data_IF_650802351544
#
_entry.id   IF_650802351544
#
_cell.length_a   1.000
_cell.length_b   1.000
_cell.length_c   1.000
_cell.angle_alpha   90.00
_cell.angle_beta   90.00
_cell.angle_gamma   90.00
#
_symmetry.space_group_name_H-M   'P 1'
#
loop_
_entity.id
_entity.type
_entity.pdbx_description
1 polymer ?
#
# COMPACT_ATOMS: atom_id res chain seq x y z
N UNK A 1 -20.78 5.82 13.69
CA UNK A 1 -21.22 4.62 14.08
C UNK A 1 -22.75 4.39 13.30
N UNK A 2 -23.92 5.20 14.31
CA UNK A 2 -24.97 4.85 13.93
C UNK A 2 -25.30 4.03 11.68
N UNK A 3 -24.40 4.62 10.89
CA UNK A 3 -24.55 4.24 9.57
C UNK A 3 -24.44 2.71 9.45
N UNK A 4 -23.22 2.43 10.09
CA UNK A 4 -22.35 0.84 10.69
C UNK A 4 -23.75 -0.28 10.87
N UNK A 5 -24.57 0.38 12.50
CA UNK A 5 -25.45 -0.33 13.10
C UNK A 5 -26.60 -0.29 12.44
N UNK A 6 -26.97 0.38 11.36
CA UNK A 6 -28.20 -0.10 10.24
C UNK A 6 -27.76 -0.58 9.43
N UNK A 7 -26.95 -0.37 8.85
CA UNK A 7 -26.26 -1.84 7.85
C UNK A 7 -26.34 -3.28 8.50
N UNK A 8 -25.98 -3.24 9.92
CA UNK A 8 -25.89 -4.15 10.55
C UNK A 8 -26.87 -5.19 10.93
N UNK A 9 -27.78 -4.29 11.23
CA UNK A 9 -29.61 -4.85 11.14
C UNK A 9 -30.12 -5.39 9.84
N UNK A 10 -29.76 -4.62 8.93
CA UNK A 10 -30.22 -4.95 7.42
C UNK A 10 -29.73 -6.20 6.51
N UNK A 11 -28.27 -6.04 7.41
CA UNK A 11 -27.05 -7.33 6.61
C UNK A 11 -26.98 -7.83 7.85
N UNK A 12 -27.13 -8.42 8.65
CA UNK A 12 -26.69 -9.43 9.94
C UNK A 12 -25.14 -9.98 9.36
N UNK A 13 -25.14 -10.26 8.21
CA UNK A 13 -23.78 -11.04 7.57
C UNK A 13 -22.70 -9.90 7.41
N UNK A 14 -23.10 -8.76 7.07
CA UNK A 14 -21.65 -7.50 6.65
C UNK A 14 -21.23 -7.35 7.86
N UNK A 15 -20.60 -7.99 8.79
CA UNK A 15 -20.17 -7.69 10.40
C UNK A 15 -18.55 -7.29 10.42
N UNK A 16 -17.65 -7.10 9.18
CA UNK A 16 -16.40 -6.44 8.90
C UNK A 16 -16.51 -5.19 8.12
N UNK A 17 -16.18 -4.08 8.32
CA UNK A 17 -15.90 -2.91 7.52
C UNK A 17 -15.01 -2.01 7.63
N UNK A 18 -14.37 -1.55 6.41
CA UNK A 18 -13.23 -0.44 5.86
C UNK A 18 -13.59 0.61 5.96
N UNK A 19 -13.23 2.02 6.93
CA UNK A 19 -14.36 3.23 6.53
C UNK A 19 -13.60 3.55 4.94
N UNK A 20 -14.35 4.71 3.83
CA UNK A 20 -13.24 5.20 2.72
C UNK A 20 -12.63 6.12 3.62
N UNK A 21 -11.47 6.38 2.96
CA UNK A 21 -10.45 7.78 3.64
C UNK A 21 -10.61 8.86 3.18
N UNK A 22 -10.99 9.63 3.75
CA UNK A 22 -10.64 11.14 2.93
C UNK A 22 -9.29 11.67 3.46
N UNK A 23 -8.31 11.73 2.53
CA UNK A 23 -7.18 12.57 2.86
C UNK A 23 -7.41 14.19 2.89
N UNK A 24 -6.60 14.67 4.01
CA UNK A 24 -7.19 16.01 4.12
C UNK A 24 -5.46 17.07 3.53
N UNK A 25 -5.99 17.59 2.55
CA UNK A 25 -5.09 17.41 1.08
C UNK A 25 -4.40 18.97 1.28
N UNK A 26 -5.19 20.06 2.58
CA UNK A 26 -5.14 21.33 2.29
C UNK A 26 -3.52 21.82 2.97
N UNK A 27 -3.31 22.67 1.49
CA UNK A 27 -1.75 23.16 1.29
C UNK A 27 -1.00 21.70 1.82
N UNK A 28 -0.87 20.35 1.50
CA UNK A 28 0.08 19.36 2.23
C UNK A 28 0.21 18.66 0.67
N UNK A 29 1.31 19.00 -0.10
CA UNK A 29 1.94 18.07 -1.22
C UNK A 29 1.94 16.49 -0.83
N UNK A 30 2.38 16.57 0.42
CA UNK A 30 3.16 14.83 0.91
C UNK A 30 1.55 14.55 0.88
N UNK A 31 0.28 14.72 1.30
CA UNK A 31 -0.72 14.33 1.18
C UNK A 31 -1.21 14.13 -0.10
N UNK A 32 -1.19 15.75 -1.04
CA UNK A 32 -1.48 14.97 -2.18
C UNK A 32 -0.92 13.83 -2.88
N UNK A 33 0.03 13.47 -2.73
CA UNK A 33 0.97 12.22 -3.27
C UNK A 33 0.59 11.29 -3.03
N UNK A 34 0.47 10.73 -1.56
CA UNK A 34 -0.30 9.69 -0.97
C UNK A 34 -1.72 9.77 -1.75
N UNK A 35 -2.48 10.76 -1.66
CA UNK A 35 -3.89 10.17 -2.08
C UNK A 35 -3.76 9.88 -3.66
N UNK A 36 -2.94 10.53 -4.29
CA UNK A 36 -2.33 9.39 -6.13
C UNK A 36 -2.24 8.29 -5.46
N UNK A 37 -1.29 8.39 -5.26
CA UNK A 37 -1.08 6.49 -4.84
C UNK A 37 -2.24 5.92 -4.39
N UNK A 38 -3.11 6.30 -3.81
CA UNK A 38 -3.85 5.39 -3.17
C UNK A 38 -5.09 5.15 -3.92
N UNK A 39 -5.08 6.02 -4.80
CA UNK A 39 -6.22 6.22 -6.19
C UNK A 39 -5.57 5.39 -6.79
N UNK A 40 -4.28 5.13 -7.40
CA UNK A 40 -4.10 4.13 -8.55
C UNK A 40 -3.88 2.91 -7.90
N UNK A 41 -3.53 2.55 -6.78
CA UNK A 41 -3.31 1.52 -6.46
C UNK A 41 -4.61 0.14 -6.67
N UNK A 42 -5.58 1.46 -5.54
CA UNK A 42 -6.94 1.07 -5.38
C UNK A 42 -8.14 1.40 -6.18
N UNK A 43 -7.84 1.63 -7.90
CA UNK A 43 -8.07 2.19 -8.79
C UNK A 43 -9.66 1.82 -8.41
N UNK A 44 -9.82 0.42 -8.76
CA UNK A 44 -10.85 -0.45 -8.89
C UNK A 44 -12.04 0.21 -7.79
N UNK A 45 -11.29 0.52 -6.61
CA UNK A 45 -12.77 1.07 -5.77
C UNK A 45 -12.53 2.51 -6.28
N UNK A 46 -11.37 3.47 -5.94
CA UNK A 46 -11.55 4.99 -5.91
C UNK A 46 -11.86 5.64 -7.24
N UNK A 47 -11.83 4.97 -8.49
CA UNK A 47 -12.53 5.41 -9.57
C UNK A 47 -13.90 5.40 -9.94
N UNK A 48 -14.67 4.96 -8.72
CA UNK A 48 -16.20 4.90 -8.40
C UNK A 48 -16.51 4.57 -7.34
N UNK A 49 -16.44 4.87 -6.14
CA UNK A 49 -16.96 4.84 -4.63
C UNK A 49 -17.90 4.62 -4.24
N UNK A 50 -18.26 2.99 -4.09
CA UNK A 50 -19.63 2.37 -4.13
C UNK A 50 -20.01 1.95 -2.47
N UNK A 51 -20.87 1.38 -2.58
CA UNK A 51 -21.38 0.05 -1.07
C UNK A 51 -20.68 -1.14 -1.97
N UNK A 52 -19.18 -1.73 -1.43
CA UNK A 52 -18.68 -2.67 -1.83
C UNK A 52 -18.40 -4.03 -0.53
N UNK A 53 -18.75 -5.03 -1.09
CA UNK A 53 -18.01 -6.04 0.03
C UNK A 53 -17.23 -7.21 -0.82
N UNK A 54 -16.16 -7.30 -0.51
CA UNK A 54 -14.90 -8.37 -0.73
C UNK A 54 -14.50 -8.94 0.01
N UNK A 55 -13.35 -10.35 -0.58
CA UNK A 55 -13.15 -11.55 0.02
C UNK A 55 -11.64 -11.27 -0.45
N UNK A 56 -11.02 -12.70 -0.20
CA UNK A 56 -9.36 -12.85 -0.33
C UNK A 56 -9.51 -12.48 -2.21
N UNK A 57 -10.01 -12.74 -2.74
CA UNK A 57 -9.37 -12.94 -4.19
C UNK A 57 -9.18 -11.26 -5.02
N UNK A 58 -10.22 -10.33 -4.30
CA UNK A 58 -10.19 -9.10 -4.22
C UNK A 58 -9.30 -8.04 -3.58
N UNK A 59 -8.96 -8.51 -2.42
CA UNK A 59 -8.02 -7.87 -1.36
C UNK A 59 -7.13 -7.21 -1.88
N UNK A 60 -6.60 -7.36 -2.69
CA UNK A 60 -5.34 -6.53 -2.77
C UNK A 60 -5.99 -5.26 -3.90
N UNK A 61 -6.84 -5.38 -4.74
CA UNK A 61 -7.11 -4.24 -4.83
C UNK A 61 -7.90 -3.22 -4.09
N UNK A 62 -8.76 -3.43 -3.27
CA UNK A 62 -8.96 -2.74 -2.62
C UNK A 62 -8.68 -2.16 -1.23
N UNK A 63 -8.86 -0.72 -0.63
CA UNK A 63 -8.43 -0.28 0.47
C UNK A 63 -8.38 -1.29 2.00
N UNK A 64 -7.11 -1.38 2.64
CA UNK A 64 -7.54 -2.17 3.78
C UNK A 64 -7.71 -2.07 4.89
N UNK A 65 -8.30 -0.45 5.17
CA UNK A 65 -8.78 -0.37 6.72
C UNK A 65 -7.74 -0.47 7.35
N UNK A 66 -6.58 0.24 7.29
CA UNK A 66 -5.53 0.47 8.52
C UNK A 66 -5.77 2.29 8.86
N UNK A 67 -6.52 2.39 8.64
CA UNK A 67 -6.84 4.03 8.94
C UNK A 67 -8.43 3.62 10.19
N UNK A 68 -9.08 3.27 10.24
CA UNK A 68 -10.17 2.50 10.64
C UNK A 68 -11.39 1.41 10.14
N UNK A 69 -11.17 0.46 10.65
CA UNK A 69 -11.71 -0.88 10.54
C UNK A 69 -12.44 -1.30 11.67
N UNK A 70 -14.20 -1.79 11.62
CA UNK A 70 -14.93 -2.19 12.25
C UNK A 70 -14.92 -3.65 12.38
N UNK A 71 -14.55 -4.33 13.23
CA UNK A 71 -14.53 -5.77 13.62
C UNK A 71 -15.10 -6.43 14.38
N UNK A 72 -15.48 -8.00 14.83
CA UNK A 72 -16.39 -8.25 16.10
C UNK A 72 -14.83 -8.78 16.88
N UNK A 73 -15.04 -8.28 17.97
CA UNK A 73 -13.85 -8.91 19.06
C UNK A 73 -13.51 -10.18 18.89
N UNK A 74 -14.34 -10.92 18.90
CA UNK A 74 -14.05 -12.81 18.35
C UNK A 74 -12.96 -12.53 17.23
N UNK A 75 -13.26 -12.25 15.98
CA UNK A 75 -12.49 -12.30 14.69
C UNK A 75 -11.29 -11.51 14.87
N UNK A 76 -10.97 -10.43 15.63
CA UNK A 76 -9.93 -9.83 15.92
C UNK A 76 -8.44 -10.54 16.75
N UNK A 77 -9.37 -11.09 17.73
CA UNK A 77 -9.08 -11.83 18.95
C UNK A 77 -8.54 -13.26 18.35
N UNK A 78 -8.95 -13.67 17.03
CA UNK A 78 -8.37 -14.98 16.89
C UNK A 78 -7.77 -14.39 15.69
N UNK A 79 -7.42 -13.24 14.74
CA UNK A 79 -6.30 -12.76 14.02
C UNK A 79 -5.25 -12.53 15.04
N UNK A 80 -4.92 -12.07 15.88
CA UNK A 80 -4.01 -11.70 16.77
C UNK A 80 -3.64 -12.86 17.26
N UNK A 81 -4.27 -13.89 18.08
CA UNK A 81 -3.85 -15.35 18.26
C UNK A 81 -3.00 -16.17 17.09
N UNK A 82 -3.38 -16.15 15.93
CA UNK A 82 -2.82 -16.28 14.83
C UNK A 82 -1.66 -15.94 14.34
N UNK A 83 -1.68 -14.08 14.42
CA UNK A 83 -0.33 -13.35 14.36
C UNK A 83 0.33 -13.67 15.16
N UNK A 84 0.34 -13.67 16.52
CA UNK A 84 1.44 -14.22 17.67
C UNK A 84 1.49 -15.71 17.54
N UNK A 85 1.60 -16.48 16.37
CA UNK A 85 1.72 -18.07 15.99
C UNK A 85 2.80 -18.19 14.75
N UNK A 86 2.36 -16.52 14.05
CA UNK A 86 3.07 -16.89 12.77
C UNK A 86 3.98 -15.67 12.22
N UNK A 87 4.06 -14.68 13.12
CA UNK A 87 5.12 -13.64 13.27
C UNK A 87 6.42 -13.92 14.00
N UNK A 88 7.68 -13.86 13.51
CA UNK A 88 8.60 -14.16 13.98
C UNK A 88 9.39 -13.06 14.48
N UNK A 89 8.80 -11.82 13.96
CA UNK A 89 9.30 -10.53 13.97
C UNK A 89 8.33 -9.46 14.03
N UNK A 90 8.17 -8.90 15.54
CA UNK A 90 6.91 -8.05 15.61
C UNK A 90 7.87 -6.75 15.08
N UNK A 91 8.59 -6.10 15.48
CA UNK A 91 9.32 -5.16 14.65
C UNK A 91 9.30 -4.81 13.45
N UNK A 92 9.42 -6.30 12.19
CA UNK A 92 9.52 -5.66 10.66
C UNK A 92 8.26 -6.23 10.53
N UNK A 93 7.21 -6.61 11.31
CA UNK A 93 5.95 -7.22 10.57
C UNK A 93 5.32 -6.03 9.93
N UNK A 94 4.50 -6.65 9.24
CA UNK A 94 2.87 -5.68 8.81
C UNK A 94 2.00 -6.09 9.15
N UNK A 95 1.53 -5.56 10.74
CA UNK A 95 0.70 -6.21 11.47
C UNK A 95 -0.62 -6.18 10.53
N UNK A 96 -1.01 -5.02 10.49
CA UNK A 96 -2.51 -4.21 9.93
C UNK A 96 -2.62 -5.28 8.86
N UNK A 97 -1.77 -5.19 7.84
CA UNK A 97 -2.45 -6.38 6.75
C UNK A 97 -1.81 -7.73 6.51
N UNK A 98 -1.70 -8.23 7.49
CA UNK A 98 -1.77 -9.58 7.75
C UNK A 98 -2.66 -10.18 8.72
N UNK A 99 -3.16 -9.25 9.68
CA UNK A 99 -4.44 -9.29 10.44
C UNK A 99 -5.32 -9.08 9.77
N UNK A 100 -5.66 -8.32 9.29
CA UNK A 100 -7.06 -8.00 7.81
C UNK A 100 -7.21 -8.81 6.77
N UNK A 101 -5.96 -9.38 6.12
CA UNK A 101 -5.80 -10.73 5.54
C UNK A 101 -6.54 -11.83 6.11
N UNK A 102 -6.17 -12.13 7.02
CA UNK A 102 -6.45 -13.27 7.81
C UNK A 102 -8.06 -13.08 8.10
N UNK A 103 -8.21 -12.37 8.47
CA UNK A 103 -9.87 -11.76 8.48
C UNK A 103 -10.65 -12.30 6.91
N UNK A 104 -10.26 -11.58 6.21
CA UNK A 104 -10.67 -11.57 4.70
C UNK A 104 -10.78 -13.20 4.35
N UNK A 105 -9.91 -13.72 5.07
CA UNK A 105 -10.05 -15.49 4.84
C UNK A 105 -11.43 -16.03 5.11
N UNK A 106 -12.17 -15.49 5.75
CA UNK A 106 -13.11 -15.88 6.66
C UNK A 106 -14.53 -15.07 6.59
N UNK A 107 -14.35 -13.89 6.47
CA UNK A 107 -15.61 -12.87 6.15
C UNK A 107 -15.14 -11.66 5.63
N UNK A 108 -15.85 -11.53 4.31
CA UNK A 108 -15.77 -11.02 2.95
C UNK A 108 -15.96 -9.31 4.20
N UNK A 109 -14.74 -8.01 3.94
CA UNK A 109 -14.69 -6.59 4.37
C UNK A 109 -15.56 -5.75 3.51
N UNK A 110 -16.40 -5.07 3.94
CA UNK A 110 -17.36 -3.93 3.76
C UNK A 110 -17.22 -2.57 3.55
N UNK A 111 -17.16 -2.04 2.48
CA UNK A 111 -16.60 -0.59 2.30
C UNK A 111 -17.80 0.12 1.93
N UNK A 112 -18.50 1.55 2.60
CA UNK A 112 -18.95 2.06 1.81
C UNK A 112 -18.65 4.00 1.90
N UNK A 113 -18.87 4.39 1.04
CA UNK A 113 -18.28 5.92 1.05
C UNK A 113 -19.53 6.75 2.22
N UNK A 114 -20.38 6.23 2.82
CA UNK A 114 -21.50 6.62 4.00
C UNK A 114 -20.24 6.25 5.46
N UNK A 115 -20.11 5.19 5.12
CA UNK A 115 -18.80 5.26 6.49
C UNK A 115 -17.42 5.50 6.60
N UNK A 116 -17.05 6.88 6.78
CA UNK A 116 -16.13 7.52 6.30
C UNK A 116 -15.00 8.17 7.64
N UNK A 117 -14.01 8.12 7.58
CA UNK A 117 -12.88 8.99 8.17
C UNK A 117 -12.38 10.28 7.64
N UNK A 118 -11.62 11.33 8.44
CA UNK A 118 -10.66 12.00 7.51
C UNK A 118 -9.29 11.90 7.99
N UNK A 119 -8.56 11.61 7.22
CA UNK A 119 -6.86 11.60 7.77
C UNK A 119 -6.07 12.59 7.56
N UNK A 120 -5.52 12.90 8.48
CA UNK A 120 -4.29 14.55 8.74
C UNK A 120 -3.18 13.69 8.10
N UNK A 121 -2.60 13.78 7.12
CA UNK A 121 -1.34 13.49 6.69
C UNK A 121 -0.03 13.81 7.02
N UNK A 122 1.11 13.77 7.02
CA UNK A 122 2.31 14.35 7.68
C UNK A 122 2.88 15.33 6.78
N UNK A 123 3.14 16.52 7.38
CA UNK A 123 3.25 18.05 6.59
C UNK A 123 5.02 18.22 6.17
N UNK A 124 5.73 17.69 6.50
CA UNK A 124 7.29 17.65 6.66
C UNK A 124 7.48 16.64 5.71
N UNK A 125 8.96 16.85 4.83
CA UNK A 125 9.28 16.08 4.15
C UNK A 125 10.41 15.16 5.44
N UNK A 126 10.75 15.77 6.34
CA UNK A 126 11.60 14.59 6.96
C UNK A 126 10.50 13.31 7.74
N UNK A 127 9.23 13.66 7.90
CA UNK A 127 8.24 12.93 8.35
C UNK A 127 7.88 11.82 6.80
N UNK A 128 7.72 12.54 5.82
CA UNK A 128 7.78 11.80 4.61
C UNK A 128 8.02 10.84 3.90
N UNK A 129 9.49 10.99 4.03
CA UNK A 129 10.70 10.16 4.05
C UNK A 129 11.11 9.11 5.07
N UNK A 130 10.56 9.31 6.07
CA UNK A 130 10.43 8.34 7.08
C UNK A 130 9.54 7.63 6.93
N UNK A 131 8.36 8.17 6.42
CA UNK A 131 7.27 7.18 6.50
C UNK A 131 7.55 6.13 5.13
N UNK A 132 7.78 7.14 4.01
CA UNK A 132 8.51 5.78 2.78
C UNK A 132 9.38 4.98 3.32
N UNK A 133 10.20 5.21 3.49
CA UNK A 133 11.28 4.26 4.23
C UNK A 133 10.79 3.12 4.63
N UNK A 134 10.17 3.20 5.76
CA UNK A 134 9.42 2.35 6.67
C UNK A 134 8.11 1.49 5.76
N UNK A 135 7.15 1.86 4.91
CA UNK A 135 6.25 1.44 4.12
C UNK A 135 7.00 0.74 3.44
N UNK A 136 8.32 0.74 3.27
CA UNK A 136 9.03 0.23 2.38
C UNK A 136 9.27 -1.60 2.88
N UNK A 137 10.03 -1.02 3.94
CA UNK A 137 10.37 -2.28 4.77
C UNK A 137 9.36 -3.12 5.13
N UNK A 138 7.87 -2.68 5.72
CA UNK A 138 7.02 -3.27 6.08
C UNK A 138 5.89 -3.83 4.60
N UNK A 139 6.04 -3.22 3.49
CA UNK A 139 6.01 -3.97 2.08
C UNK A 139 6.62 -5.18 1.98
N UNK A 140 7.70 -5.52 2.38
CA UNK A 140 8.48 -6.86 1.80
C UNK A 140 7.57 -7.93 2.76
N UNK A 141 7.41 -7.80 4.20
CA UNK A 141 6.53 -8.46 5.15
C UNK A 141 5.38 -8.97 4.33
N UNK A 142 4.39 -7.86 3.88
CA UNK A 142 3.43 -7.71 3.50
C UNK A 142 3.32 -8.39 2.03
N UNK A 143 3.90 -8.55 0.85
CA UNK A 143 3.78 -9.01 -0.05
C UNK A 143 4.74 -9.89 -0.90
N UNK A 144 5.80 -10.45 0.23
CA UNK A 144 6.61 -11.43 -0.36
C UNK A 144 6.27 -13.08 0.48
N UNK A 145 5.13 -13.50 0.15
CA UNK A 145 4.44 -14.17 0.63
C UNK A 145 3.74 -14.56 -0.83
N UNK A 146 4.09 -15.95 -0.74
CA UNK A 146 3.62 -16.89 -2.27
C UNK A 146 1.79 -17.44 -1.57
N UNK A 147 0.78 -16.43 -1.34
CA UNK A 147 -0.13 -16.48 -1.22
C UNK A 147 -1.26 -16.46 -2.13
N UNK A 148 -0.61 -15.59 -3.30
CA UNK A 148 -1.62 -14.70 -4.30
C UNK A 148 -2.00 -13.57 -4.40
N UNK A 149 -0.84 -13.16 -3.53
CA UNK A 149 -1.08 -11.79 -3.47
C UNK A 149 -0.34 -11.05 -4.78
N UNK A 150 -0.81 -10.11 -5.27
CA UNK A 150 -0.80 -9.55 -6.72
C UNK A 150 0.83 -9.14 -6.69
N UNK A 151 1.15 -8.28 -5.72
CA UNK A 151 2.72 -8.01 -5.55
C UNK A 151 3.85 -8.38 -5.36
N UNK A 152 3.58 -10.30 -5.09
CA UNK A 152 4.72 -10.98 -5.49
C UNK A 152 5.55 -10.89 -6.45
N UNK A 153 4.63 -11.43 -7.85
CA UNK A 153 5.86 -10.89 -8.96
C UNK A 153 6.36 -9.97 -9.19
N UNK A 154 5.70 -8.55 -8.79
CA UNK A 154 6.17 -7.30 -9.21
C UNK A 154 7.57 -7.21 -8.28
N UNK A 155 7.21 -7.73 -6.96
CA UNK A 155 8.55 -7.84 -5.83
C UNK A 155 9.62 -8.17 -6.44
N UNK A 156 9.74 -9.36 -6.55
CA UNK A 156 10.57 -10.61 -7.43
C UNK A 156 11.05 -9.92 -7.92
N UNK A 157 10.58 -8.99 -9.09
CA UNK A 157 11.07 -8.49 -10.27
C UNK A 157 11.95 -7.36 -9.58
N UNK A 158 11.78 -6.71 -9.30
CA UNK A 158 12.15 -5.19 -8.41
C UNK A 158 13.44 -5.76 -7.80
N UNK A 159 13.31 -7.03 -6.61
CA UNK A 159 14.71 -7.34 -6.24
C UNK A 159 15.76 -8.11 -7.31
N UNK A 160 15.45 -8.65 -7.74
CA UNK A 160 16.11 -9.03 -9.30
C UNK A 160 16.90 -7.97 -9.68
N UNK A 161 15.99 -7.40 -10.52
CA UNK A 161 16.68 -6.07 -11.11
C UNK A 161 17.07 -5.43 -10.33
N UNK A 162 16.98 -5.35 -9.66
CA UNK A 162 17.73 -3.69 -8.46
C UNK A 162 19.38 -4.01 -8.48
N UNK A 163 19.44 -5.12 -8.54
CA UNK A 163 21.25 -6.26 -8.52
C UNK A 163 21.46 -6.43 -9.81
N UNK A 164 20.44 -6.68 -10.59
CA UNK A 164 21.26 -6.80 -11.80
C UNK A 164 21.68 -6.13 -13.13
N UNK A 165 20.76 -5.44 -12.90
CA UNK A 165 20.78 -4.01 -14.14
C UNK A 165 21.92 -3.17 -13.62
N UNK A 166 22.54 -2.60 -12.20
CA UNK A 166 23.55 -2.56 -11.62
C UNK A 166 24.89 -2.99 -11.90
N UNK A 167 24.54 -4.67 -11.89
CA UNK A 167 26.14 -5.37 -12.25
C UNK A 167 26.32 -5.19 -13.70
N UNK A 168 25.03 -5.51 -14.53
CA UNK A 168 24.92 -5.41 -16.17
C UNK A 168 25.43 -3.86 -16.75
N UNK A 169 25.52 -2.63 -15.90
CA UNK A 169 25.69 -1.66 -16.40
C UNK A 169 27.63 -1.24 -16.08
N UNK A 170 28.27 -2.16 -14.76
CA UNK A 170 29.57 -1.99 -15.12
C UNK A 170 30.31 -2.66 -15.86
N UNK A 171 29.43 -3.69 -16.89
CA UNK A 171 30.11 -4.24 -17.61
C UNK A 171 29.80 -3.72 -19.28
N UNK A 172 28.67 -3.09 -18.93
CA UNK A 172 28.13 -2.61 -20.25
C UNK A 172 27.51 -0.99 -20.26
N UNK A 173 28.70 -0.31 -19.65
CA UNK A 173 28.43 1.15 -19.53
C UNK A 173 28.16 1.96 -20.92
N UNK A 174 28.19 1.14 -21.89
CA UNK A 174 27.50 2.03 -23.14
C UNK A 174 25.53 2.08 -23.04
N UNK A 175 24.96 1.32 -22.14
CA UNK A 175 23.99 1.24 -21.83
C UNK A 175 23.69 2.20 -20.77
N UNK A 176 23.95 3.31 -19.96
CA UNK A 176 23.96 3.95 -19.26
C UNK A 176 23.16 5.11 -19.61
N UNK A 177 23.07 6.06 -20.43
CA UNK A 177 22.52 6.75 -21.14
C UNK A 177 21.71 6.05 -21.62
N UNK A 178 21.47 5.33 -22.56
CA UNK A 178 19.93 4.97 -23.07
C UNK A 178 18.80 4.60 -22.07
N UNK A 179 19.59 3.91 -20.79
CA UNK A 179 18.67 3.45 -19.66
C UNK A 179 18.40 4.51 -18.74
N UNK A 180 19.16 5.75 -18.57
CA UNK A 180 18.77 7.01 -17.72
C UNK A 180 17.42 8.05 -19.12
N UNK A 181 17.55 8.26 -20.12
CA UNK A 181 17.31 8.47 -20.98
C UNK A 181 15.53 7.91 -20.84
N UNK A 182 15.79 6.42 -20.89
CA UNK A 182 14.23 5.94 -20.69
C UNK A 182 13.50 5.95 -19.12
N UNK A 183 14.52 5.82 -18.37
CA UNK A 183 13.95 6.07 -17.12
C UNK A 183 13.29 7.54 -16.97
N UNK A 184 13.79 8.32 -17.09
CA UNK A 184 13.32 10.08 -17.89
C UNK A 184 11.72 10.03 -18.17
N UNK A 185 12.11 9.84 -19.48
CA UNK A 185 11.08 9.44 -20.10
C UNK A 185 9.62 9.12 -19.66
N UNK A 186 10.01 7.76 -18.58
CA UNK A 186 9.00 6.77 -17.89
C UNK A 186 8.35 8.12 -17.04
N UNK A 187 9.48 8.35 -16.32
CA UNK A 187 9.34 9.64 -15.09
C UNK A 187 8.23 11.17 -15.49
N UNK A 188 8.71 11.44 -16.45
CA UNK A 188 7.68 12.18 -17.33
C UNK A 188 6.73 11.92 -18.06
N UNK A 189 6.32 10.45 -18.23
CA UNK A 189 4.97 10.10 -18.74
C UNK A 189 3.81 9.79 -17.47
N UNK A 190 4.56 9.69 -16.13
CA UNK A 190 3.77 9.43 -15.29
C UNK A 190 2.61 10.85 -14.81
N UNK A 191 3.21 11.92 -14.73
CA UNK A 191 1.91 12.72 -14.57
C UNK A 191 0.72 12.95 -15.42
N UNK A 192 1.28 12.71 -17.41
CA UNK A 192 0.07 12.72 -17.81
C UNK A 192 -0.73 11.46 -17.82
N UNK A 193 -0.02 10.30 -17.87
CA UNK A 193 -0.91 9.26 -17.30
C UNK A 193 -1.88 8.93 -15.89
N UNK A 194 -1.22 9.80 -15.19
CA UNK A 194 -2.06 9.81 -13.57
C UNK A 194 -3.33 10.82 -13.98
N UNK A 195 -2.97 11.77 -14.81
CA UNK A 195 -4.50 12.71 -15.24
C UNK A 195 -5.05 11.99 -16.10
N UNK A 196 -4.96 11.36 -16.87
CA UNK A 196 -5.75 10.61 -18.16
C UNK A 196 -6.53 9.48 -16.89
N UNK A 197 -5.64 9.19 -16.50
CA UNK A 197 -6.79 7.55 -15.06
C UNK A 197 -7.39 8.62 -14.05
N UNK A 198 -7.71 10.16 -14.74
CA UNK A 198 -8.70 10.82 -13.66
C UNK A 198 -8.25 10.82 -12.12
N UNK A 199 -6.69 11.32 -12.21
CA UNK A 199 -6.44 12.13 -10.41
C UNK A 199 -6.23 13.41 -11.37
N UNK A 200 -6.82 13.69 -9.95
CA UNK A 200 -6.66 15.66 -10.04
C UNK A 200 -5.31 16.07 -10.68
N UNK A 201 -5.10 17.28 -11.22
CA UNK A 201 -4.09 18.00 -11.81
C UNK A 201 -2.83 18.00 -10.91
N UNK A 202 -3.13 18.62 -9.68
CA UNK A 202 -2.65 19.09 -8.76
C UNK A 202 -1.72 17.63 -7.65
N UNK A 203 -2.36 16.79 -7.56
CA UNK A 203 -2.36 15.14 -7.09
C UNK A 203 -0.89 14.82 -8.16
N UNK A 204 -1.57 14.45 -9.66
CA UNK A 204 -0.54 13.90 -10.51
C UNK A 204 0.57 15.29 -10.66
N UNK A 205 0.73 16.04 -10.25
CA UNK A 205 1.85 16.84 -10.64
C UNK A 205 2.73 16.75 -8.72
N UNK A 206 2.52 16.75 -7.84
CA UNK A 206 2.69 16.42 -6.54
C UNK A 206 3.33 14.78 -6.80
N UNK A 207 2.62 13.61 -7.63
CA UNK A 207 2.96 12.63 -7.17
C UNK A 207 4.26 12.61 -7.96
N UNK A 208 4.34 12.87 -9.84
CA UNK A 208 5.48 13.50 -10.61
C UNK A 208 6.75 13.72 -9.68
N UNK A 209 6.78 14.93 -8.89
CA UNK A 209 7.53 15.51 -8.40
C UNK A 209 8.16 14.63 -7.30
N UNK A 210 7.52 13.82 -6.04
CA UNK A 210 8.02 13.43 -5.69
C UNK A 210 8.38 12.26 -5.52
N UNK A 211 8.26 11.65 -6.89
CA UNK A 211 8.03 9.94 -7.27
C UNK A 211 9.65 9.39 -6.93
N UNK A 212 10.79 10.73 -7.61
CA UNK A 212 12.15 10.49 -7.46
C UNK A 212 12.70 10.71 -5.83
N UNK A 213 11.98 11.05 -5.20
CA UNK A 213 12.24 10.66 -3.41
C UNK A 213 11.85 9.23 -3.13
N UNK A 214 10.40 9.14 -3.61
CA UNK A 214 9.60 7.95 -3.19
C UNK A 214 10.51 6.71 -3.70
N UNK A 215 10.62 6.51 -4.65
CA UNK A 215 11.95 5.64 -5.07
C UNK A 215 12.67 5.28 -4.58
N UNK A 216 13.87 6.45 -4.40
CA UNK A 216 15.38 5.95 -3.70
C UNK A 216 14.63 5.75 -1.94
N UNK A 217 13.89 5.86 -1.12
CA UNK A 217 13.30 5.85 -0.14
C UNK A 217 12.68 4.64 0.06
N UNK A 218 11.97 4.29 -0.68
CA UNK A 218 10.79 2.85 -0.70
C UNK A 218 11.94 1.68 -1.19
N UNK A 219 13.10 1.99 -1.63
CA UNK A 219 13.61 1.10 -2.40
C UNK A 219 14.55 0.54 -1.47
N UNK A 220 14.98 1.62 -0.52
CA UNK A 220 16.25 1.69 0.76
C UNK A 220 15.02 0.95 1.92
N UNK A 221 14.12 0.85 1.69
CA UNK A 221 12.92 0.34 2.78
C UNK A 221 13.04 -0.88 2.71
N UNK A 222 12.91 -1.57 1.03
CA UNK A 222 12.85 -2.51 0.84
C UNK A 222 13.95 -3.75 1.29
N UNK A 223 14.52 -3.10 0.27
CA UNK A 223 16.01 -4.08 1.01
C UNK A 223 16.36 -3.66 2.32
N UNK A 224 16.43 -2.97 3.01
CA UNK A 224 16.15 -3.66 4.64
C UNK A 224 15.12 -3.85 5.39
N UNK A 225 14.08 -4.16 4.69
CA UNK A 225 12.88 -5.31 4.99
C UNK A 225 13.79 -6.56 4.68
N UNK A 226 13.78 -6.93 3.26
CA UNK A 226 14.44 -8.16 2.71
C UNK A 226 15.70 -8.94 3.47
N UNK A 227 16.80 -8.21 3.84
CA UNK A 227 17.82 -8.20 4.76
C UNK A 227 17.41 -8.91 5.87
N UNK A 228 16.52 -7.52 6.51
CA UNK A 228 16.23 -8.05 8.01
C UNK A 228 15.07 -9.31 8.28
N UNK A 229 14.62 -9.61 7.23
CA UNK A 229 13.40 -10.59 7.65
C UNK A 229 14.05 -12.40 6.79
N UNK A 230 15.06 -12.05 5.50
CA UNK A 230 15.56 -13.02 5.23
C UNK A 230 16.50 -13.49 5.46
N UNK A 231 17.87 -12.46 5.05
CA UNK A 231 18.95 -12.66 5.24
C UNK A 231 19.79 -12.03 7.09
N UNK A 232 19.41 -11.65 7.91
CA UNK A 232 19.56 -11.88 9.03
C UNK A 232 18.39 -12.45 9.93
N UNK A 233 17.90 -13.37 10.25
CA UNK A 233 16.80 -14.06 10.72
C UNK A 233 17.66 -14.07 12.37
N UNK A 234 17.80 -12.75 13.21
CA UNK A 234 17.41 -13.02 14.01
C UNK A 234 16.69 -14.20 15.01
N UNK A 235 17.29 -15.02 14.76
CA UNK A 235 16.51 -16.41 16.25
C UNK A 235 16.76 -15.84 17.60
#
# INVERSE_FOLDING_TARGET
>A
LQFIVEEMKKHPERQVWTSHVYLDKKANRYAQFWDAITSLAWRKYFSNPRDYSYGIPEFDHFPKGTTCFFVPTKAIKAANTWFEKNTNNLKYSNDDTLLIRHIAERQNININPKFYCTYHARTSFKQHAKHVFHRGRVFVDGFLRRDGNRFFWPLITFLTLSICVPIFLIFMPQFILPLVLLLLGIWLLEMPIAWLLGIPFEDAWNLTILTPVFVVFYTIGIWSGFINIFVYRKT
#
